data_IF_211839539872
#
_entry.id   IF_211839539872
#
_cell.length_a   1.000
_cell.length_b   1.000
_cell.length_c   1.000
_cell.angle_alpha   90.00
_cell.angle_beta   90.00
_cell.angle_gamma   90.00
#
_symmetry.space_group_name_H-M   'P 1'
#
loop_
_entity.id
_entity.type
_entity.pdbx_description
1 polymer ?
#
# COMPACT_ATOMS: atom_id res chain seq x y z
N UNK A 1 15.67 21.05 -10.11
CA UNK A 1 15.13 20.29 -9.56
C UNK A 1 16.49 19.91 -8.71
N UNK A 2 17.54 20.13 -9.43
CA UNK A 2 18.67 20.39 -9.00
C UNK A 2 19.69 20.82 -7.92
N UNK A 3 18.89 21.82 -7.58
CA UNK A 3 18.99 23.06 -6.32
C UNK A 3 18.52 22.36 -4.83
N UNK A 4 18.16 21.31 -5.31
CA UNK A 4 17.91 21.21 -3.54
C UNK A 4 19.15 20.43 -3.44
N UNK A 5 20.15 20.54 -2.26
CA UNK A 5 21.24 19.58 -2.18
C UNK A 5 20.86 17.74 -1.27
N UNK A 6 20.16 17.29 -2.34
CA UNK A 6 20.19 15.97 -1.80
C UNK A 6 21.25 15.71 -2.36
N UNK A 7 21.97 14.60 -1.04
CA UNK A 7 23.71 13.56 -1.05
C UNK A 7 23.29 13.25 -3.12
N UNK A 8 24.48 13.17 -3.32
CA UNK A 8 25.10 12.64 -5.05
C UNK A 8 24.81 11.50 -4.72
N UNK A 9 23.64 10.59 -4.81
CA UNK A 9 23.86 9.38 -4.90
C UNK A 9 23.85 9.27 -6.13
N UNK A 10 24.92 8.11 -7.23
CA UNK A 10 24.61 7.99 -8.08
C UNK A 10 23.30 7.59 -8.96
N UNK A 11 23.61 9.02 -10.13
CA UNK A 11 22.10 8.94 -11.16
C UNK A 11 21.60 7.18 -11.64
N UNK A 12 22.29 6.49 -11.68
CA UNK A 12 21.54 4.82 -11.48
C UNK A 12 21.20 4.01 -10.39
N UNK A 13 21.96 4.71 -9.28
CA UNK A 13 21.70 3.92 -8.13
C UNK A 13 20.08 3.12 -7.66
N UNK A 14 19.97 2.26 -7.43
CA UNK A 14 18.69 1.73 -6.53
C UNK A 14 17.48 2.96 -5.65
N UNK A 15 18.31 3.16 -5.09
CA UNK A 15 17.98 4.73 -4.21
C UNK A 15 17.30 6.08 -5.08
N UNK A 16 18.12 6.31 -6.04
CA UNK A 16 17.95 6.96 -6.83
C UNK A 16 16.39 6.66 -8.30
N UNK A 17 16.71 5.40 -8.53
CA UNK A 17 15.27 4.90 -9.33
C UNK A 17 14.35 5.03 -8.36
N UNK A 18 14.20 4.71 -7.37
CA UNK A 18 12.95 4.68 -5.83
C UNK A 18 12.53 5.96 -5.94
N UNK A 19 13.46 7.34 -6.24
CA UNK A 19 13.15 8.44 -5.83
C UNK A 19 12.73 9.03 -6.82
N UNK A 20 13.38 9.02 -7.90
CA UNK A 20 12.80 9.02 -8.90
C UNK A 20 11.15 8.78 -9.22
N UNK A 21 10.62 7.20 -9.00
CA UNK A 21 9.65 6.51 -9.09
C UNK A 21 8.32 7.34 -8.14
N UNK A 22 9.19 7.76 -6.97
CA UNK A 22 8.45 8.36 -5.76
C UNK A 22 7.61 9.57 -6.59
N UNK A 23 8.26 10.58 -7.34
CA UNK A 23 8.07 11.60 -7.60
C UNK A 23 7.02 11.34 -8.96
N UNK A 24 7.22 10.33 -9.76
CA UNK A 24 6.35 10.03 -10.61
C UNK A 24 5.02 9.71 -10.33
N UNK A 25 4.99 9.35 -9.30
CA UNK A 25 3.79 8.40 -8.33
C UNK A 25 2.84 9.77 -8.00
N UNK A 26 3.73 10.58 -7.19
CA UNK A 26 3.21 11.81 -6.79
C UNK A 26 2.65 13.16 -7.92
N UNK A 27 3.31 12.98 -9.14
CA UNK A 27 2.88 13.84 -9.88
C UNK A 27 1.45 13.24 -10.65
N UNK A 28 1.59 11.90 -11.18
CA UNK A 28 0.11 11.35 -10.93
C UNK A 28 -0.79 11.36 -10.66
N UNK A 29 -0.53 11.65 -8.97
CA UNK A 29 -1.60 11.73 -8.24
C UNK A 29 -2.57 13.24 -8.15
N UNK A 30 -1.11 14.11 -8.26
CA UNK A 30 -1.60 15.27 -8.46
C UNK A 30 -2.80 16.24 -9.51
N UNK A 31 -1.92 15.01 -10.84
CA UNK A 31 -3.08 15.07 -11.85
C UNK A 31 -4.42 14.71 -12.22
N UNK A 32 -4.45 13.66 -11.54
CA UNK A 32 -5.76 12.82 -11.32
C UNK A 32 -6.70 13.76 -10.23
N UNK A 33 -6.49 14.09 -8.91
CA UNK A 33 -6.78 14.83 -8.42
C UNK A 33 -7.51 16.41 -8.70
N UNK A 34 -6.69 17.00 -9.29
CA UNK A 34 -7.25 18.28 -10.45
C UNK A 34 -8.06 17.51 -11.36
N UNK A 35 -7.82 16.83 -12.13
CA UNK A 35 -8.91 16.28 -12.78
C UNK A 35 -10.42 15.98 -12.69
N UNK A 36 -10.34 14.97 -11.61
CA UNK A 36 -11.38 14.76 -10.61
C UNK A 36 -12.12 15.85 -9.91
N UNK A 37 -11.53 17.17 -9.32
CA UNK A 37 -11.96 18.48 -9.40
C UNK A 37 -12.64 18.77 -10.20
N UNK A 38 -12.35 18.95 -11.60
CA UNK A 38 -12.45 19.44 -12.89
C UNK A 38 -14.03 18.72 -13.16
N UNK A 39 -14.46 17.19 -12.91
CA UNK A 39 -15.29 16.89 -13.10
C UNK A 39 -15.74 15.99 -12.44
N UNK A 40 -16.41 17.01 -10.99
CA UNK A 40 -16.56 16.96 -9.63
C UNK A 40 -16.59 15.13 -9.24
N UNK A 41 -15.36 14.35 -10.01
CA UNK A 41 -15.54 12.91 -9.51
C UNK A 41 -14.73 12.62 -8.44
N UNK A 42 -14.62 11.71 -8.31
CA UNK A 42 -13.99 10.60 -7.15
C UNK A 42 -12.37 10.15 -8.06
N UNK A 43 -11.42 9.91 -6.80
CA UNK A 43 -10.14 9.62 -7.46
C UNK A 43 -10.12 8.11 -6.81
N UNK A 44 -10.13 6.82 -7.93
CA UNK A 44 -9.77 5.34 -7.53
C UNK A 44 -8.40 5.02 -7.50
N UNK A 45 -8.15 4.59 -5.92
CA UNK A 45 -6.73 3.43 -5.54
C UNK A 45 -7.09 2.30 -6.41
N UNK A 46 -5.73 1.88 -6.85
CA UNK A 46 -6.09 0.05 -7.24
C UNK A 46 -5.08 -0.24 -6.50
N UNK A 47 -4.58 0.26 -5.04
CA UNK A 47 -3.72 -0.96 -4.09
C UNK A 47 -4.86 -2.13 -3.98
N UNK A 48 -4.46 -3.12 -3.43
CA UNK A 48 -4.94 -4.05 -2.94
C UNK A 48 -4.21 -4.21 -1.49
N UNK A 49 -4.82 -5.60 -0.85
CA UNK A 49 -4.51 -6.01 0.84
C UNK A 49 -2.92 -6.37 0.55
N UNK A 50 -2.59 -7.07 0.22
CA UNK A 50 -0.85 -7.44 0.00
C UNK A 50 0.14 -6.19 -0.04
N UNK A 51 -0.44 -5.25 -0.88
CA UNK A 51 0.13 -4.14 -1.14
C UNK A 51 0.22 -2.93 0.43
N UNK A 52 -1.24 -2.86 0.48
CA UNK A 52 -1.07 -2.45 1.64
C UNK A 52 -0.43 -2.79 3.19
N UNK A 53 -0.61 -3.77 3.28
CA UNK A 53 -0.31 -4.74 4.26
C UNK A 53 1.61 -4.69 4.15
N UNK A 54 1.96 -4.52 3.06
CA UNK A 54 3.84 -4.82 2.90
C UNK A 54 4.40 -3.65 2.64
N UNK A 55 3.26 -2.32 2.59
CA UNK A 55 3.79 -0.93 2.97
C UNK A 55 4.53 -0.91 1.02
N UNK A 56 3.62 -1.44 -0.03
CA UNK A 56 4.19 -0.98 -1.30
C UNK A 56 3.64 -0.42 -2.25
N UNK A 57 4.16 0.67 -1.98
CA UNK A 57 3.02 1.80 -2.05
C UNK A 57 3.89 3.16 -2.01
N UNK A 58 3.43 4.48 -2.89
CA UNK A 58 4.14 5.47 -2.36
C UNK A 58 3.40 6.11 -1.37
N UNK A 59 3.55 6.41 -0.64
CA UNK A 59 3.47 7.44 0.59
C UNK A 59 2.93 9.22 -0.24
N UNK A 60 1.63 9.11 0.06
CA UNK A 60 0.71 10.43 -1.03
C UNK A 60 1.29 10.17 -2.48
N UNK A 61 1.34 9.26 -3.27
CA UNK A 61 1.38 8.76 -4.48
C UNK A 61 0.51 8.17 -4.99
N UNK A 62 0.33 6.83 -4.05
CA UNK A 62 -0.52 5.85 -5.09
C UNK A 62 -1.90 5.75 -3.58
N UNK A 63 -2.42 7.14 -4.19
CA UNK A 63 -3.66 7.32 -3.35
C UNK A 63 -5.01 7.66 -4.06
N UNK A 64 -6.36 7.11 -3.28
CA UNK A 64 -7.66 8.06 -3.75
C UNK A 64 -8.56 8.15 -2.80
N UNK A 65 -9.82 8.44 -3.07
CA UNK A 65 -11.29 8.60 -2.21
C UNK A 65 -11.65 7.98 -2.27
N UNK A 66 -11.48 6.69 -3.12
CA UNK A 66 -12.15 5.23 -2.72
C UNK A 66 -11.24 4.44 -3.18
N UNK A 67 -11.20 3.13 -2.39
CA UNK A 67 -10.36 1.76 -3.10
C UNK A 67 -10.88 0.71 -2.62
N UNK A 68 -11.27 0.51 -4.28
CA UNK A 68 -12.47 -0.71 -4.03
C UNK A 68 -11.88 -2.19 -4.35
N UNK A 69 -10.48 -2.95 -4.21
CA UNK A 69 -9.63 -3.73 -4.17
C UNK A 69 -8.96 -3.84 -3.14
N UNK A 70 -8.58 -2.74 -2.23
CA UNK A 70 -7.67 -2.52 -1.19
C UNK A 70 -8.09 -4.31 -0.12
N UNK A 71 -8.96 -4.22 0.41
CA UNK A 71 -9.69 -5.73 0.71
C UNK A 71 -9.28 -7.37 0.18
N UNK A 72 -8.77 -6.97 -1.06
CA UNK A 72 -8.79 -8.14 -1.83
C UNK A 72 -7.14 -8.37 -1.93
N UNK A 73 -6.41 -9.71 -1.47
CA UNK A 73 -5.21 -10.31 -1.84
C UNK A 73 -4.68 -10.34 -3.09
N UNK A 74 -3.68 -10.04 -3.80
CA UNK A 74 -2.84 -9.89 -4.16
C UNK A 74 -2.79 -11.40 -5.12
N UNK A 75 -2.42 -12.15 -4.25
CA UNK A 75 -1.70 -13.58 -4.96
C UNK A 75 -3.31 -14.16 -5.89
N UNK A 76 -4.06 -14.28 -5.16
CA UNK A 76 -5.42 -15.17 -5.48
C UNK A 76 -6.75 -14.23 -6.17
N UNK A 77 -7.40 -13.26 -5.07
CA UNK A 77 -8.62 -13.11 -5.44
C UNK A 77 -8.70 -11.56 -5.97
N UNK A 78 -7.73 -11.03 -6.43
CA UNK A 78 -7.71 -10.12 -7.41
C UNK A 78 -7.42 -10.66 -8.45
N UNK A 79 -6.88 -12.03 -9.01
CA UNK A 79 -6.73 -12.96 -10.45
C UNK A 79 -7.73 -12.99 -10.27
N UNK A 80 -8.43 -13.62 -9.49
CA UNK A 80 -9.88 -14.49 -9.51
C UNK A 80 -10.81 -13.66 -9.96
N UNK A 81 -11.07 -12.20 -9.73
CA UNK A 81 -12.02 -11.13 -9.74
C UNK A 81 -11.50 -10.60 -11.13
N UNK A 82 -10.43 -10.82 -11.61
CA UNK A 82 -10.08 -9.92 -12.87
C UNK A 82 -10.96 -11.18 -13.90
N UNK A 83 -10.53 -12.66 -13.95
CA UNK A 83 -11.27 -13.67 -14.80
C UNK A 83 -12.76 -13.50 -14.74
N UNK A 84 -13.28 -13.38 -13.75
CA UNK A 84 -14.58 -13.06 -13.44
C UNK A 84 -15.25 -12.01 -14.44
N UNK A 85 -14.57 -10.85 -14.19
CA UNK A 85 -14.80 -9.23 -15.52
C UNK A 85 -13.79 -9.63 -16.69
N UNK A 86 -14.20 -10.86 -17.47
CA UNK A 86 -13.17 -11.16 -18.16
C UNK A 86 -12.07 -10.16 -18.95
N UNK A 87 -11.01 -9.78 -18.00
CA UNK A 87 -9.80 -9.15 -17.96
C UNK A 87 -8.73 -10.05 -18.75
N UNK A 88 -8.65 -9.69 -20.10
CA UNK A 88 -7.65 -10.76 -20.75
C UNK A 88 -6.81 -11.54 -20.16
N UNK A 89 -5.98 -12.61 -20.33
CA UNK A 89 -5.46 -13.87 -19.50
C UNK A 89 -3.93 -12.85 -19.48
N UNK A 90 -3.28 -12.14 -20.99
CA UNK A 90 -2.11 -11.87 -20.78
C UNK A 90 -2.03 -10.83 -19.96
N UNK A 91 -2.80 -10.26 -19.06
CA UNK A 91 -2.68 -8.78 -18.57
C UNK A 91 -2.87 -9.93 -16.55
N UNK A 92 -3.71 -10.84 -16.69
CA UNK A 92 -3.71 -11.66 -15.56
C UNK A 92 -2.05 -12.33 -15.14
N UNK A 93 -2.10 -12.46 -16.09
CA UNK A 93 -0.88 -13.61 -15.84
C UNK A 93 0.69 -12.38 -16.23
N UNK A 94 0.58 -11.17 -16.03
CA UNK A 94 1.51 -10.57 -16.02
C UNK A 94 2.59 -10.45 -15.04
N UNK A 95 4.15 -10.48 -15.19
CA UNK A 95 4.65 -10.36 -13.85
C UNK A 95 4.47 -8.68 -13.26
N UNK A 96 4.20 -8.25 -11.87
CA UNK A 96 4.14 -7.56 -11.09
C UNK A 96 5.20 -7.05 -10.99
N UNK A 97 5.13 -5.70 -11.89
CA UNK A 97 6.22 -4.60 -11.26
C UNK A 97 5.99 -3.25 -10.99
N UNK A 98 6.77 -2.38 -10.54
CA UNK A 98 6.38 -1.13 -9.94
C UNK A 98 6.84 -0.56 -11.36
N UNK A 99 7.27 -0.66 -12.52
CA UNK A 99 7.79 0.05 -13.80
C UNK A 99 9.29 0.77 -13.35
N UNK A 100 9.95 0.63 -11.88
CA UNK A 100 10.90 1.73 -11.68
C UNK A 100 12.38 1.38 -12.76
N UNK A 101 12.50 -0.11 -13.14
CA UNK A 101 13.76 -0.73 -13.46
C UNK A 101 14.65 -1.36 -12.54
N UNK A 102 14.30 -1.25 -10.86
CA UNK A 102 15.06 -1.56 -9.84
C UNK A 102 15.42 -2.93 -9.44
N UNK A 103 14.44 -4.23 -10.22
CA UNK A 103 14.99 -5.16 -9.85
C UNK A 103 13.62 -6.10 -11.33
N UNK A 104 14.13 -7.77 -11.09
CA UNK A 104 13.17 -8.03 -11.87
C UNK A 104 11.60 -8.48 -12.17
N UNK A 105 11.26 -7.64 -11.07
CA UNK A 105 9.95 -7.23 -10.52
C UNK A 105 9.59 -6.73 -8.94
N UNK A 106 8.70 -6.79 -8.77
CA UNK A 106 8.16 -6.89 -6.99
C UNK A 106 8.72 -7.78 -6.19
N UNK A 107 8.43 -9.15 -6.11
CA UNK A 107 8.66 -10.31 -5.84
C UNK A 107 10.23 -10.21 -5.48
N UNK A 108 11.19 -9.90 -6.39
CA UNK A 108 12.39 -9.87 -6.36
C UNK A 108 12.67 -8.77 -5.18
N UNK A 109 12.57 -7.62 -5.32
CA UNK A 109 12.33 -6.63 -4.42
C UNK A 109 12.02 -7.24 -2.80
N UNK A 110 11.23 -7.97 -2.76
CA UNK A 110 10.83 -8.35 -1.17
C UNK A 110 11.65 -10.04 -0.78
N UNK A 111 12.28 -10.70 -1.85
CA UNK A 111 12.88 -11.92 -1.78
C UNK A 111 11.65 -12.73 -1.19
N UNK A 112 10.75 -12.64 -1.25
CA UNK A 112 9.60 -13.94 -1.83
C UNK A 112 8.42 -13.57 -2.36
N UNK A 113 7.65 -14.44 -2.71
CA UNK A 113 6.68 -14.23 -3.73
C UNK A 113 4.92 -13.36 -3.20
N UNK A 114 4.06 -12.81 -3.84
CA UNK A 114 3.12 -12.49 -3.52
C UNK A 114 2.31 -13.58 -2.43
N UNK A 115 2.13 -14.62 -2.95
CA UNK A 115 1.66 -15.72 -2.53
C UNK A 115 2.30 -16.04 -1.53
N UNK A 116 3.32 -16.63 -1.05
CA UNK A 116 3.69 -16.30 0.38
C UNK A 116 3.79 -15.25 1.36
N UNK A 117 4.03 -14.53 0.76
CA UNK A 117 3.11 -12.57 1.78
C UNK A 117 1.62 -13.28 1.94
N UNK A 118 0.79 -13.53 1.17
CA UNK A 118 -0.49 -13.59 1.85
C UNK A 118 -0.68 -14.86 2.66
N UNK A 119 -0.23 -15.91 1.63
CA UNK A 119 0.43 -16.71 2.66
C UNK A 119 0.46 -16.95 4.58
N UNK A 120 1.37 -16.14 4.74
CA UNK A 120 1.84 -15.88 6.26
C UNK A 120 0.60 -14.87 6.69
N UNK A 121 0.51 -13.85 5.69
CA UNK A 121 -0.80 -12.83 6.08
C UNK A 121 -1.82 -13.11 7.10
N UNK A 122 -2.61 -14.06 6.13
CA UNK A 122 -3.62 -15.08 6.67
C UNK A 122 -3.36 -16.06 7.57
N UNK A 123 -2.27 -16.55 7.68
CA UNK A 123 -2.12 -16.98 8.83
C UNK A 123 -1.97 -16.35 10.01
N UNK A 124 -1.55 -15.35 10.14
CA UNK A 124 -1.11 -14.36 11.23
C UNK A 124 -2.63 -13.95 11.42
N UNK A 125 -3.54 -13.52 10.40
CA UNK A 125 -5.19 -13.15 10.81
C UNK A 125 -5.68 -14.25 11.80
N UNK A 126 -5.31 -15.61 11.01
CA UNK A 126 -5.85 -17.16 11.20
C UNK A 126 -5.11 -17.20 12.19
N UNK A 127 -4.09 -17.24 12.86
CA UNK A 127 -3.01 -17.50 14.20
C UNK A 127 -3.50 -16.36 15.36
N UNK A 128 -4.35 -15.34 15.43
CA UNK A 128 -4.95 -14.87 16.55
C UNK A 128 -5.29 -15.89 16.94
N UNK A 129 -6.06 -16.96 16.37
CA UNK A 129 -6.65 -18.34 16.80
C UNK A 129 -6.24 -19.59 17.09
N UNK A 130 -5.36 -20.01 16.53
CA UNK A 130 -4.87 -21.52 16.38
C UNK A 130 -2.96 -21.60 15.95
N UNK A 131 -2.19 -20.54 16.03
CA UNK A 131 -0.50 -21.03 16.45
C UNK A 131 0.28 -21.27 14.85
N UNK A 132 1.60 -21.02 14.43
CA UNK A 132 2.40 -20.80 14.02
C UNK A 132 2.65 -22.56 12.93
N UNK A 133 3.28 -22.63 12.13
CA UNK A 133 3.04 -23.66 11.52
C UNK A 133 4.71 -23.72 11.72
N UNK A 134 5.37 -24.73 11.06
CA UNK A 134 6.53 -25.50 10.99
C UNK A 134 8.01 -24.47 10.72
N UNK A 135 9.39 -25.04 11.04
CA UNK A 135 10.43 -24.43 11.06
C UNK A 135 10.72 -23.73 9.62
N UNK A 136 10.78 -24.77 8.57
CA UNK A 136 11.29 -23.88 7.17
C UNK A 136 10.50 -23.06 6.71
N UNK A 137 9.21 -22.64 7.08
CA UNK A 137 8.31 -20.74 6.69
C UNK A 137 8.72 -20.28 8.06
N UNK A 138 9.92 -20.12 8.98
CA UNK A 138 9.81 -19.65 9.73
C UNK A 138 11.12 -18.23 9.48
N UNK A 139 11.77 -18.12 8.17
CA UNK A 139 12.59 -17.23 7.66
C UNK A 139 11.67 -16.63 6.64
N UNK A 140 10.73 -16.83 5.85
CA UNK A 140 9.90 -15.86 5.28
C UNK A 140 8.52 -15.39 6.46
N UNK A 141 8.21 -16.22 7.09
CA UNK A 141 7.50 -15.38 8.49
C UNK A 141 8.14 -14.07 8.63
N UNK A 142 9.26 -14.64 9.51
CA UNK A 142 10.50 -13.24 9.79
C UNK A 142 10.63 -12.04 9.03
N UNK A 143 10.77 -12.74 7.68
CA UNK A 143 11.21 -11.54 6.80
C UNK A 143 9.42 -10.25 6.54
N UNK A 144 8.43 -11.21 6.75
CA UNK A 144 7.09 -10.57 6.59
C UNK A 144 6.69 -9.68 7.56
N UNK A 145 6.96 -10.53 8.88
CA UNK A 145 6.59 -9.71 9.97
C UNK A 145 7.36 -8.38 10.17
N UNK A 146 9.20 -8.15 9.11
CA UNK A 146 9.78 -7.34 9.53
C UNK A 146 9.50 -6.00 8.49
N UNK A 147 8.62 -6.61 7.06
CA UNK A 147 8.26 -6.03 6.16
C UNK A 147 6.79 -4.92 6.78
N UNK A 148 6.33 -5.47 7.57
CA UNK A 148 5.15 -5.25 7.63
C UNK A 148 5.48 -4.27 8.93
N UNK A 149 6.07 -4.33 10.24
CA UNK A 149 6.73 -3.44 11.32
C UNK A 149 7.19 -2.21 10.68
N UNK A 150 7.93 -2.88 9.69
CA UNK A 150 8.76 -1.23 9.11
C UNK A 150 8.13 -0.54 8.34
N UNK A 151 6.76 -1.00 7.65
CA UNK A 151 6.12 -0.06 6.97
C UNK A 151 5.11 0.67 7.54
N UNK A 152 4.94 -0.04 8.97
CA UNK A 152 3.64 0.27 9.36
C UNK A 152 3.39 2.07 9.64
N UNK A 153 4.32 2.99 9.15
CA UNK A 153 3.95 4.53 9.25
C UNK A 153 3.03 4.91 8.52
N UNK A 154 3.42 4.02 7.06
CA UNK A 154 2.18 4.12 5.74
C UNK A 154 1.07 4.40 6.23
N UNK A 155 0.54 3.43 7.28
CA UNK A 155 -0.98 2.73 7.53
C UNK A 155 -1.47 3.57 8.67
N UNK A 156 -0.56 4.50 8.97
CA UNK A 156 -0.90 5.43 9.99
C UNK A 156 -0.15 7.19 9.58
N UNK A 157 -0.68 7.33 8.92
CA UNK A 157 -0.64 8.74 8.42
C UNK A 157 -1.65 9.82 7.92
N UNK A 158 -1.52 10.82 8.73
CA UNK A 158 -0.65 11.64 9.59
C UNK A 158 -1.01 10.96 10.83
N UNK A 159 0.49 10.95 11.90
CA UNK A 159 1.12 10.93 12.72
C UNK A 159 0.25 12.06 13.67
N UNK A 160 -0.62 11.51 14.49
CA UNK A 160 -0.99 12.91 15.54
C UNK A 160 -0.62 12.71 16.95
N UNK A 161 0.33 13.89 16.72
CA UNK A 161 0.71 14.18 18.34
C UNK A 161 -0.80 14.54 19.77
N UNK A 162 -0.59 14.05 20.67
CA UNK A 162 -1.16 14.42 21.81
C UNK A 162 -1.49 15.32 21.90
N UNK A 163 -2.68 16.39 21.80
CA UNK A 163 -2.34 17.54 22.64
C UNK A 163 -2.30 17.88 24.36
N UNK A 164 -1.31 18.47 25.01
CA UNK A 164 -1.29 17.89 25.98
C UNK A 164 -1.85 18.46 27.24
N UNK A 165 -3.14 19.57 26.74
CA UNK A 165 -4.13 19.34 27.38
C UNK A 165 -5.19 18.67 27.23
N UNK A 166 -5.85 18.68 25.74
CA UNK A 166 -6.98 17.73 25.46
C UNK A 166 -6.87 16.83 25.36
N UNK A 167 -5.60 15.85 24.96
CA UNK A 167 -5.58 14.33 24.78
C UNK A 167 -5.76 14.33 23.44
N UNK A 168 -6.54 12.94 23.42
CA UNK A 168 -7.17 12.49 21.94
C UNK A 168 -8.72 12.73 22.07
N UNK A 169 -9.39 13.08 23.20
CA UNK A 169 -11.17 13.81 22.95
C UNK A 169 -11.71 14.34 21.88
N UNK A 170 -10.76 15.53 21.38
CA UNK A 170 -11.05 16.12 20.61
C UNK A 170 -11.03 15.47 19.25
N UNK A 171 -9.96 14.61 18.71
CA UNK A 171 -10.55 13.52 17.67
C UNK A 171 -11.79 12.46 17.80
N UNK A 172 -11.86 12.28 18.99
CA UNK A 172 -12.64 10.86 19.48
C UNK A 172 -14.00 11.88 18.95
N UNK A 173 -14.19 13.33 19.18
CA UNK A 173 -15.26 14.03 19.80
C UNK A 173 -15.49 13.85 18.10
N UNK A 174 -15.14 14.56 16.91
CA UNK A 174 -15.12 14.69 16.30
C UNK A 174 -15.33 13.50 14.78
N UNK A 175 -14.59 12.23 15.33
CA UNK A 175 -15.08 10.86 14.73
C UNK A 175 -16.93 10.18 15.27
N UNK A 176 -17.25 11.14 16.44
CA UNK A 176 -18.12 10.74 17.18
C UNK A 176 -19.35 11.51 15.59
N UNK A 177 -19.19 12.84 15.90
CA UNK A 177 -19.52 13.94 15.47
C UNK A 177 -20.23 13.42 13.36
N UNK A 178 -18.75 12.74 12.95
CA UNK A 178 -19.16 12.30 11.36
C UNK A 178 -19.77 11.24 11.91
N UNK A 179 -19.87 10.26 12.22
CA UNK A 179 -20.65 8.94 12.56
C UNK A 179 -22.20 9.31 12.42
N UNK A 180 -22.43 10.04 13.75
CA UNK A 180 -24.04 10.84 13.84
C UNK A 180 -24.32 11.44 12.47
N UNK A 181 -23.44 12.21 11.82
CA UNK A 181 -23.99 13.02 10.99
C UNK A 181 -24.44 12.18 9.49
N UNK A 182 -23.51 10.68 9.82
CA UNK A 182 -23.92 10.11 8.07
C UNK A 182 -24.97 9.10 8.79
N UNK A 183 -25.26 8.80 10.11
CA UNK A 183 -26.52 7.99 10.58
C UNK A 183 -27.64 9.11 10.23
N UNK A 184 -27.72 10.11 10.09
CA UNK A 184 -28.92 11.27 9.98
C UNK A 184 -29.31 11.55 11.29
N UNK A 185 -28.41 11.48 12.17
CA UNK A 185 -29.33 12.06 13.37
C UNK A 185 -28.82 13.39 14.00
#
# INVERSE_FOLDING_TARGET
>A
LDEFHLQKTPHDSKASKIRKGNIRARLRMITLYNRASQLNGLVGSTDNFSELAAGFWTLHGDVGDIAPIQSLSKSWEVPALAELMGVPAQIISATPTDGLGVDAGDEAQFGFSYLQFDLVLLGFLAAMEHGFPDAEDLKIVEAVKTRIKSTGYKRINPVNFNHPIRGNELYSALQNLDDKLLQGE
#
